data_IF_017538883641
#
_entry.id   IF_017538883641
#
_cell.length_a   1.000
_cell.length_b   1.000
_cell.length_c   1.000
_cell.angle_alpha   90.00
_cell.angle_beta   90.00
_cell.angle_gamma   90.00
#
_symmetry.space_group_name_H-M   'P 1'
#
loop_
_entity.id
_entity.type
_entity.pdbx_description
1 polymer ?
#
# COMPACT_ATOMS: atom_id res chain seq x y z
N UNK A 1 13.92 -0.36 8.78
CA UNK A 1 12.87 -0.67 8.15
C UNK A 1 12.59 -1.16 6.99
N UNK A 2 11.51 -1.89 6.72
CA UNK A 2 11.80 -2.76 5.23
C UNK A 2 10.84 -2.10 4.50
N UNK A 3 10.46 -1.78 3.22
CA UNK A 3 9.54 -1.00 2.57
C UNK A 3 9.35 -1.96 1.03
N UNK A 4 8.06 -1.65 0.72
CA UNK A 4 7.81 -2.11 -0.91
C UNK A 4 7.19 -0.90 -1.26
N UNK A 5 7.65 -0.84 -2.43
CA UNK A 5 7.35 0.41 -3.17
C UNK A 5 6.47 -0.08 -4.17
N UNK A 6 5.03 0.65 -4.08
CA UNK A 6 3.95 0.17 -4.88
C UNK A 6 4.16 0.96 -6.63
N UNK A 7 3.52 0.52 -7.81
CA UNK A 7 4.09 1.45 -8.97
C UNK A 7 3.67 2.63 -9.10
N UNK A 8 3.20 3.26 -8.63
CA UNK A 8 3.26 4.72 -8.56
C UNK A 8 4.22 5.34 -7.99
N UNK A 9 5.03 4.95 -6.97
CA UNK A 9 5.67 5.80 -5.92
C UNK A 9 7.37 5.45 -6.81
N UNK A 10 7.84 6.60 -6.72
CA UNK A 10 9.14 7.23 -7.33
C UNK A 10 9.98 6.05 -7.40
N UNK A 11 10.95 5.58 -7.57
CA UNK A 11 12.36 4.60 -7.76
C UNK A 11 13.38 5.69 -7.11
N UNK A 12 13.20 6.81 -6.83
CA UNK A 12 14.58 7.76 -6.59
C UNK A 12 13.77 7.93 -4.96
N UNK A 13 12.69 7.86 -4.31
CA UNK A 13 12.45 7.38 -2.77
C UNK A 13 12.99 6.21 -2.46
N UNK A 14 12.97 5.12 -3.14
CA UNK A 14 13.59 3.73 -2.83
C UNK A 14 14.78 3.97 -2.52
N UNK A 15 15.55 4.88 -3.74
CA UNK A 15 17.26 5.16 -3.75
C UNK A 15 17.46 6.23 -2.26
N UNK A 16 16.43 7.23 -2.01
CA UNK A 16 17.08 7.63 -1.01
C UNK A 16 16.63 6.82 0.35
N UNK A 17 15.47 5.44 0.35
CA UNK A 17 15.14 5.11 1.67
C UNK A 17 16.71 3.80 1.95
N UNK A 18 17.09 3.38 0.52
CA UNK A 18 18.56 2.77 0.96
C UNK A 18 19.33 3.65 0.80
N UNK A 19 19.79 4.78 0.75
CA UNK A 19 20.48 5.61 0.89
C UNK A 19 20.90 6.29 2.75
N UNK A 20 19.48 6.37 3.01
CA UNK A 20 19.22 6.10 4.38
C UNK A 20 19.56 4.75 5.51
N UNK A 21 19.75 3.75 4.79
CA UNK A 21 19.98 2.82 5.79
C UNK A 21 18.92 1.45 5.79
N UNK A 22 17.50 2.05 4.91
CA UNK A 22 16.67 1.04 4.98
C UNK A 22 16.90 0.19 4.14
N UNK A 23 15.95 -0.92 3.88
CA UNK A 23 15.64 -2.07 2.39
C UNK A 23 14.42 -1.29 2.13
N UNK A 24 14.67 -0.77 1.05
CA UNK A 24 13.00 -0.69 0.27
C UNK A 24 13.61 -1.20 -1.21
N UNK A 25 12.34 -1.80 -1.73
CA UNK A 25 12.07 -2.70 -2.97
C UNK A 25 10.72 -1.99 -3.71
N UNK A 26 10.87 -1.60 -5.03
CA UNK A 26 9.84 -1.44 -6.14
C UNK A 26 9.49 -2.69 -6.50
N UNK A 27 8.21 -2.75 -6.82
CA UNK A 27 7.52 -3.70 -7.43
C UNK A 27 8.23 -4.09 -9.21
N UNK A 28 8.36 -2.70 -9.77
CA UNK A 28 9.72 -2.69 -10.78
C UNK A 28 10.14 -3.94 -10.70
N UNK A 29 11.34 -3.23 -9.70
CA UNK A 29 12.32 -4.19 -10.03
C UNK A 29 12.50 -5.44 -9.79
N UNK A 30 11.03 -6.08 -9.44
CA UNK A 30 11.17 -7.66 -8.99
C UNK A 30 10.62 -8.16 -10.39
N UNK A 31 9.73 -7.21 -11.01
CA UNK A 31 9.29 -7.66 -12.85
C UNK A 31 7.43 -7.81 -12.39
N UNK A 32 7.20 -7.33 -11.24
CA UNK A 32 5.97 -7.49 -10.51
C UNK A 32 5.08 -6.33 -10.83
N UNK A 33 4.85 -5.76 -12.00
CA UNK A 33 4.77 -4.31 -12.51
C UNK A 33 3.10 -4.48 -12.85
N UNK A 34 2.69 -5.64 -12.54
CA UNK A 34 1.42 -5.62 -13.12
C UNK A 34 0.17 -6.70 -11.51
N UNK A 35 1.10 -7.07 -10.40
CA UNK A 35 0.75 -7.34 -9.41
C UNK A 35 -0.62 -7.07 -8.72
N UNK A 36 -2.13 -7.25 -8.94
CA UNK A 36 -2.99 -7.04 -8.08
C UNK A 36 -2.85 -6.40 -6.65
N UNK A 37 -3.62 -5.60 -6.04
CA UNK A 37 -3.43 -4.84 -4.72
C UNK A 37 -3.47 -6.30 -3.55
N UNK A 38 -4.60 -6.70 -3.90
CA UNK A 38 -4.50 -8.50 -3.10
C UNK A 38 -3.19 -8.87 -2.72
N UNK A 39 -2.23 -9.00 -3.63
CA UNK A 39 -0.91 -9.95 -4.24
C UNK A 39 0.05 -8.78 -3.44
N UNK A 40 -0.15 -8.07 -3.81
CA UNK A 40 1.03 -6.46 -3.64
C UNK A 40 0.89 -6.27 -2.11
N UNK A 41 -0.68 -6.73 -1.07
CA UNK A 41 -0.46 -6.83 0.31
C UNK A 41 -0.03 -7.94 0.61
N UNK A 42 -0.58 -9.46 0.11
CA UNK A 42 0.35 -10.25 0.61
C UNK A 42 2.01 -10.40 0.93
N UNK A 43 2.20 -10.29 -0.55
CA UNK A 43 4.35 -10.10 -0.41
C UNK A 43 4.24 -9.01 0.58
N UNK A 44 3.70 -7.92 0.84
CA UNK A 44 4.13 -7.00 2.11
C UNK A 44 3.94 -7.25 3.26
N UNK A 45 2.73 -8.29 3.70
CA UNK A 45 2.94 -9.38 4.89
C UNK A 45 4.05 -10.04 4.92
N UNK A 46 4.44 -11.30 3.72
CA UNK A 46 5.15 -12.03 3.82
C UNK A 46 6.53 -11.59 4.13
N UNK A 47 6.92 -11.01 3.63
CA UNK A 47 8.26 -9.33 3.65
C UNK A 47 8.42 -9.03 5.04
N UNK A 48 7.35 -8.36 5.88
CA UNK A 48 7.17 -7.72 6.77
C UNK A 48 7.61 -6.31 6.19
N UNK A 49 7.13 -5.88 5.06
CA UNK A 49 7.06 -4.37 4.66
C UNK A 49 5.90 -3.48 5.05
N UNK A 50 6.58 -2.40 4.79
CA UNK A 50 5.78 -0.70 5.08
C UNK A 50 5.37 -1.19 3.66
N UNK A 51 3.95 -1.11 3.08
CA UNK A 51 3.55 -0.50 1.87
C UNK A 51 3.32 0.87 1.80
N UNK A 52 4.20 1.44 0.41
CA UNK A 52 3.97 3.07 0.44
C UNK A 52 2.97 2.55 -1.30
N UNK A 53 2.10 3.82 -1.28
CA UNK A 53 1.23 4.10 -2.15
C UNK A 53 1.03 5.64 -2.81
N UNK A 54 0.30 5.65 -3.85
CA UNK A 54 -0.30 6.98 -3.84
C UNK A 54 -1.98 6.72 -4.40
N UNK A 55 -2.53 5.39 -4.11
CA UNK A 55 -3.90 5.30 -4.80
C UNK A 55 -4.91 4.07 -4.31
N UNK A 56 -4.32 3.73 -2.83
CA UNK A 56 -5.17 3.09 -1.85
C UNK A 56 -5.96 3.86 -1.22
N UNK A 57 -7.55 3.74 -1.08
CA UNK A 57 -8.29 3.76 -0.22
C UNK A 57 -8.47 3.27 0.92
N UNK A 58 -9.04 4.13 1.80
CA UNK A 58 -9.05 3.73 3.32
C UNK A 58 -9.48 2.01 3.68
N UNK A 59 -10.81 1.52 3.22
CA UNK A 59 -11.13 0.39 2.75
C UNK A 59 -10.44 -0.66 2.45
N UNK A 60 -10.17 0.05 1.19
CA UNK A 60 -9.46 -0.76 0.82
C UNK A 60 -7.75 -1.52 1.77
N UNK A 61 -7.40 -0.76 2.67
CA UNK A 61 -6.03 -1.23 3.26
C UNK A 61 -6.91 -1.57 4.24
N UNK A 62 -7.84 -1.57 4.88
CA UNK A 62 -8.60 -2.30 6.22
C UNK A 62 -8.77 -3.64 5.38
N UNK A 63 -9.49 -3.96 4.26
CA UNK A 63 -9.98 -5.31 3.53
C UNK A 63 -8.56 -6.06 2.91
N UNK A 64 -7.88 -5.74 2.67
CA UNK A 64 -6.59 -5.87 2.45
C UNK A 64 -5.47 -6.21 4.00
N UNK A 65 -5.78 -5.47 4.85
CA UNK A 65 -5.02 -5.83 5.56
C UNK A 65 -5.59 -7.17 6.31
N UNK A 66 -6.73 -7.18 6.79
CA UNK A 66 -7.63 -8.71 7.32
C UNK A 66 -6.57 -9.02 8.29
N UNK A 67 -5.98 -10.37 8.46
CA UNK A 67 -5.44 -10.60 9.56
C UNK A 67 -3.69 -10.35 9.71
N UNK A 68 -3.42 -9.84 8.34
CA UNK A 68 -2.17 -9.24 8.45
C UNK A 68 -1.75 -8.03 8.98
N UNK A 69 -0.96 -7.66 9.56
CA UNK A 69 -0.49 -6.10 10.35
C UNK A 69 0.43 -6.28 9.40
N UNK A 70 0.03 -5.11 8.00
CA UNK A 70 0.97 -4.66 7.27
C UNK A 70 0.86 -3.22 7.60
N UNK A 71 1.73 -2.70 7.86
CA UNK A 71 1.88 -1.19 7.87
C UNK A 71 1.54 -0.57 5.95
N UNK A 72 0.78 0.73 5.97
CA UNK A 72 0.56 1.06 4.72
C UNK A 72 0.95 2.66 4.62
N UNK A 73 1.98 3.11 4.10
CA UNK A 73 1.86 4.47 4.11
C UNK A 73 0.94 5.26 2.77
N UNK A 74 0.02 5.53 3.02
CA UNK A 74 -0.86 6.52 1.50
C UNK A 74 -0.32 8.03 1.00
N UNK A 75 0.72 8.40 0.11
CA UNK A 75 0.72 9.61 0.04
C UNK A 75 -0.59 10.45 -0.65
N UNK A 76 -1.28 11.46 0.42
CA UNK A 76 -2.31 12.39 0.26
C UNK A 76 -1.67 13.64 -0.39
N UNK A 77 -0.72 14.19 -1.00
CA UNK A 77 -0.08 14.82 -1.54
C UNK A 77 -0.47 15.54 -2.70
N UNK A 78 -0.48 16.96 -2.77
CA UNK A 78 -1.16 17.58 -3.78
C UNK A 78 0.34 17.98 -4.58
N UNK A 79 1.48 18.01 -4.34
CA UNK A 79 2.83 18.06 -4.82
C UNK A 79 3.55 16.64 -5.14
N UNK A 80 3.77 15.75 -5.89
CA UNK A 80 3.92 14.42 -5.81
C UNK A 80 5.35 14.59 -6.17
N UNK A 81 6.04 15.73 -6.44
CA UNK A 81 7.55 15.65 -6.80
C UNK A 81 8.58 14.73 -5.67
N UNK A 82 9.38 13.96 -5.97
CA UNK A 82 9.92 13.10 -5.17
C UNK A 82 10.71 13.83 -4.03
N UNK A 83 11.36 14.91 -4.10
CA UNK A 83 11.96 16.26 -2.84
C UNK A 83 10.73 16.02 -1.87
N UNK A 84 9.47 16.73 -2.04
CA UNK A 84 8.42 16.59 -1.29
C UNK A 84 8.00 15.67 -0.56
N UNK A 85 7.90 14.62 -1.55
CA UNK A 85 7.15 13.14 -1.36
C UNK A 85 8.53 12.86 0.04
N UNK A 86 9.98 12.80 0.28
CA UNK A 86 11.04 12.82 1.07
C UNK A 86 11.05 13.31 2.00
N UNK A 87 10.62 14.91 1.97
CA UNK A 87 10.70 15.66 2.63
C UNK A 87 9.31 14.64 3.95
N UNK A 88 8.34 15.18 3.48
CA UNK A 88 6.85 14.63 4.45
C UNK A 88 7.25 13.15 4.70
N UNK A 89 7.86 11.96 4.12
CA UNK A 89 7.95 10.91 4.40
C UNK A 89 9.34 11.14 5.63
N UNK A 90 10.18 11.91 5.76
CA UNK A 90 11.30 11.84 6.80
C UNK A 90 10.50 12.69 7.75
N UNK A 91 9.66 13.37 7.97
CA UNK A 91 8.64 14.06 9.41
C UNK A 91 7.82 13.02 9.59
N UNK A 92 7.48 11.68 9.20
CA UNK A 92 7.07 10.59 9.51
C UNK A 92 7.54 10.11 10.20
N UNK A 93 8.39 9.18 9.57
CA UNK A 93 9.99 8.50 9.99
C UNK A 93 10.13 8.90 11.16
N UNK A 94 11.03 10.07 11.71
CA UNK A 94 11.33 10.63 12.93
C UNK A 94 10.13 10.90 14.09
N UNK A 95 8.70 10.32 13.45
CA UNK A 95 7.77 11.07 14.68
C UNK A 95 6.83 9.46 14.87
N UNK A 96 7.22 8.48 14.10
CA UNK A 96 6.30 7.45 14.05
C UNK A 96 6.93 6.07 13.92
N UNK A 97 8.42 6.30 13.53
CA UNK A 97 8.97 4.62 13.37
C UNK A 97 8.56 3.54 14.21
N UNK A 98 8.12 3.51 15.63
CA UNK A 98 7.81 2.67 16.13
C UNK A 98 6.13 1.93 15.88
N UNK A 99 5.42 3.19 15.71
CA UNK A 99 4.21 2.74 15.11
C UNK A 99 3.85 2.33 13.93
N UNK A 100 4.83 3.02 13.02
CA UNK A 100 4.93 2.26 11.54
C UNK A 100 5.17 0.64 11.58
N UNK A 101 6.41 0.46 12.44
CA UNK A 101 7.09 -0.98 12.41
C UNK A 101 5.85 -1.99 13.33
N UNK A 102 5.16 -1.87 14.23
CA UNK A 102 4.23 -2.16 14.83
C UNK A 102 2.92 -2.29 14.16
N UNK A 103 2.37 -1.63 13.50
CA UNK A 103 1.35 -1.49 12.57
C UNK A 103 -0.03 -0.95 13.26
N UNK A 104 -0.93 -0.31 13.19
CA UNK A 104 -1.93 0.51 13.70
C UNK A 104 -3.07 -0.83 13.84
N UNK A 105 -3.43 -0.96 15.02
CA UNK A 105 -4.49 -1.71 14.93
C UNK A 105 -6.20 -0.73 14.81
N UNK A 106 -6.68 -1.72 14.87
CA UNK A 106 -8.96 -1.16 15.33
C UNK A 106 -8.82 -0.71 15.72
N UNK A 107 -8.18 -0.44 17.14
CA UNK A 107 -8.52 0.30 18.86
C UNK A 107 -7.84 1.29 18.60
N UNK A 108 -6.45 1.35 17.50
CA UNK A 108 -5.65 2.71 17.50
C UNK A 108 -6.73 3.61 16.44
N UNK A 109 -7.34 2.98 15.61
CA UNK A 109 -7.85 3.96 14.61
C UNK A 109 -9.12 4.99 15.23
N UNK A 110 -9.40 3.80 16.05
CA UNK A 110 -10.82 4.44 16.87
C UNK A 110 -10.55 5.35 17.77
N UNK A 111 -9.60 5.22 18.93
CA UNK A 111 -8.68 6.10 19.86
C UNK A 111 -8.47 7.26 18.76
N UNK A 112 -7.91 7.21 17.55
CA UNK A 112 -7.52 8.40 17.06
C UNK A 112 -8.45 9.49 16.22
N UNK A 113 -9.25 8.97 15.80
CA UNK A 113 -10.73 9.51 15.69
C UNK A 113 -11.80 9.60 15.92
N UNK A 114 -12.55 10.03 17.24
CA UNK A 114 -13.34 10.09 17.72
C UNK A 114 -14.82 10.40 16.95
N UNK A 115 -14.86 10.56 16.18
CA UNK A 115 -16.06 10.45 14.96
C UNK A 115 -15.76 8.94 14.06
N UNK A 116 -15.04 8.03 14.23
CA UNK A 116 -15.03 7.21 13.83
C UNK A 116 -15.76 5.87 14.46
N UNK A 117 -16.60 4.77 13.96
CA UNK A 117 -17.54 3.98 14.47
C UNK A 117 -16.74 2.72 13.90
N UNK A 118 -17.23 1.60 14.43
CA UNK A 118 -17.06 0.41 13.86
C UNK A 118 -17.94 0.26 12.89
N UNK A 119 -18.81 0.72 12.76
CA UNK A 119 -20.11 0.75 11.45
C UNK A 119 -19.47 1.38 10.46
N UNK A 120 -18.78 2.67 10.60
CA UNK A 120 -18.07 3.08 9.61
C UNK A 120 -16.68 2.47 8.80
N UNK A 121 -16.25 1.54 9.74
CA UNK A 121 -15.29 0.60 9.48
C UNK A 121 -15.42 -0.49 8.62
N UNK A 122 -16.66 -1.12 8.71
CA UNK A 122 -17.61 -2.25 8.47
C UNK A 122 -17.99 -1.68 7.09
N UNK A 123 -18.63 -0.83 6.94
CA UNK A 123 -19.14 0.12 5.77
C UNK A 123 -18.15 0.11 4.65
N UNK A 124 -16.83 0.56 4.82
CA UNK A 124 -15.74 0.76 4.02
C UNK A 124 -15.33 -0.56 4.03
N UNK A 125 -15.18 -1.21 4.78
CA UNK A 125 -15.02 -2.72 4.01
C UNK A 125 -15.66 -3.60 3.22
N UNK A 126 -16.91 -3.19 3.06
CA UNK A 126 -17.84 -3.68 2.23
C UNK A 126 -17.91 -3.55 1.08
N UNK A 127 -17.53 -1.84 1.09
CA UNK A 127 -17.22 -1.07 -0.22
C UNK A 127 -15.99 -1.82 -1.10
N UNK A 128 -14.86 -2.12 -0.11
CA UNK A 128 -13.28 -2.02 -0.20
C UNK A 128 -13.93 -3.31 -1.37
N UNK A 129 -14.17 -4.69 -0.23
CA UNK A 129 -14.31 -5.70 -0.42
C UNK A 129 -14.91 -6.06 -2.19
N UNK A 130 -15.84 -5.12 -2.73
CA UNK A 130 -17.13 -5.02 -3.90
C UNK A 130 -16.04 -4.54 -4.92
N UNK A 131 -15.15 -3.36 -4.70
CA UNK A 131 -14.24 -3.07 -5.66
C UNK A 131 -13.51 -4.07 -5.76
N UNK A 132 -12.53 -4.55 -5.08
CA UNK A 132 -11.21 -5.49 -4.92
C UNK A 132 -12.20 -6.92 -5.68
N UNK A 133 -13.37 -7.08 -5.67
CA UNK A 133 -13.58 -8.57 -6.34
C UNK A 133 -13.83 -8.09 -7.93
N UNK A 134 -14.06 -6.49 -8.27
CA UNK A 134 -13.96 -6.60 -9.72
C UNK A 134 -12.44 -6.29 -10.39
N UNK A 135 -11.43 -5.85 -9.57
CA UNK A 135 -10.20 -5.82 -10.18
C UNK A 135 -9.79 -7.10 -10.71
N UNK A 136 -10.33 -8.46 -9.78
CA UNK A 136 -10.06 -9.66 -10.45
C UNK A 136 -10.50 -10.19 -12.35
N UNK A 137 -11.46 -9.28 -11.97
CA UNK A 137 -12.48 -9.54 -13.28
C UNK A 137 -12.21 -9.15 -14.43
N UNK A 138 -11.09 -8.17 -14.23
CA UNK A 138 -10.60 -7.62 -15.27
C UNK A 138 -9.33 -7.64 -16.25
N UNK A 139 -8.57 -9.19 -15.28
CA UNK A 139 -7.25 -9.44 -16.03
C UNK A 139 -7.75 -10.78 -16.62
N UNK A 140 -8.80 -11.40 -16.75
CA UNK A 140 -8.96 -12.52 -17.13
C UNK A 140 -9.83 -12.56 -18.76
N UNK A 141 -8.88 -11.89 -20.06
CA UNK A 141 -9.03 -12.01 -20.87
C UNK A 141 -7.64 -12.48 -21.66
N UNK A 142 -7.77 -13.72 -22.25
CA UNK A 142 -7.13 -14.47 -23.49
C UNK A 142 -6.58 -13.66 -24.53
N UNK A 143 -5.29 -13.66 -24.70
CA UNK A 143 -4.84 -13.28 -26.15
C UNK A 143 -5.67 -14.54 -27.57
N UNK A 144 -6.47 -14.43 -27.84
CA UNK A 144 -6.36 -15.12 -28.83
C UNK A 144 -5.86 -14.73 -30.40
N UNK A 145 -3.98 -15.00 -30.32
CA UNK A 145 -3.57 -15.20 -31.50
C UNK A 145 -4.58 -16.37 -32.40
N UNK A 146 -5.09 -15.54 -33.36
CA UNK A 146 -5.67 -16.37 -34.21
C UNK A 146 -5.17 -16.85 -35.60
N UNK A 147 -4.03 -17.97 -35.15
CA UNK A 147 -3.21 -18.31 -36.31
C UNK A 147 -4.29 -18.77 -36.91
N UNK A 148 -4.45 -18.56 -38.02
CA UNK A 148 -5.51 -18.84 -39.38
C UNK A 148 -4.38 -18.59 -40.65
N UNK A 149 -4.27 -19.93 -41.28
CA UNK A 149 -3.68 -20.07 -42.78
C UNK A 149 -4.03 -19.53 -43.53
#
# INVERSE_FOLDING_TARGET
>A
MRFLADMGVSLGLCEWLRGAGHDAVHLRDEGLQRLPNGDIFAKAAERRRLLMTFDLDFGEILALSGSAQVSVVVFRLRNTRTPHVIERLRAVLSKSATALEEGATEADLLDAYPRLTRDHIRAALAYAADTLAHEKTVLTGPAQTDSGA
#
